data_IF_790189856279
#
_entry.id   IF_790189856279
#
_cell.length_a   1.000
_cell.length_b   1.000
_cell.length_c   1.000
_cell.angle_alpha   90.00
_cell.angle_beta   90.00
_cell.angle_gamma   90.00
#
_symmetry.space_group_name_H-M   'P 1'
#
loop_
_entity.id
_entity.type
_entity.pdbx_description
1 polymer ?
#
# COMPACT_ATOMS: atom_id res chain seq x y z
N UNK A 1 12.13 39.08 -51.96
CA UNK A 1 13.02 39.93 -50.52
C UNK A 1 13.29 38.78 -49.98
N UNK A 2 14.24 38.07 -49.65
CA UNK A 2 14.36 36.85 -48.97
C UNK A 2 16.30 37.29 -48.61
N UNK A 3 16.37 37.20 -47.15
CA UNK A 3 17.96 37.68 -46.63
C UNK A 3 17.60 37.61 -45.34
N UNK A 4 18.20 36.49 -44.80
CA UNK A 4 19.16 36.04 -43.80
C UNK A 4 18.47 36.72 -42.35
N UNK A 5 18.18 35.13 -41.60
CA UNK A 5 18.47 35.27 -40.68
C UNK A 5 18.52 33.17 -39.97
N UNK A 6 18.93 32.79 -40.67
CA UNK A 6 19.09 30.86 -40.30
C UNK A 6 19.61 30.28 -39.61
N UNK A 7 20.17 30.86 -38.56
CA UNK A 7 21.11 30.57 -37.20
C UNK A 7 21.14 31.15 -36.07
N UNK A 8 19.96 31.29 -35.37
CA UNK A 8 19.72 32.40 -34.19
C UNK A 8 19.23 31.19 -33.02
N UNK A 9 18.54 30.72 -33.45
CA UNK A 9 17.57 30.08 -32.17
C UNK A 9 17.63 28.76 -31.34
N UNK A 10 18.68 28.05 -32.52
CA UNK A 10 19.36 26.48 -31.82
C UNK A 10 19.35 26.17 -30.60
N UNK A 11 20.19 27.63 -29.72
CA UNK A 11 20.20 27.59 -28.33
C UNK A 11 19.05 27.61 -27.47
N UNK A 12 18.28 28.36 -27.85
CA UNK A 12 17.10 28.76 -27.20
C UNK A 12 15.70 27.08 -26.89
N UNK A 13 15.86 26.49 -28.35
CA UNK A 13 15.39 25.37 -28.99
C UNK A 13 15.60 24.60 -27.96
N UNK A 14 17.19 24.39 -27.92
CA UNK A 14 17.77 23.23 -27.07
C UNK A 14 17.06 23.41 -25.22
N UNK A 15 17.62 25.04 -24.79
CA UNK A 15 17.19 24.98 -23.66
C UNK A 15 15.42 24.81 -23.36
N UNK A 16 14.52 25.07 -24.67
CA UNK A 16 13.00 24.91 -24.55
C UNK A 16 13.07 23.89 -23.79
N UNK A 17 13.91 22.59 -25.42
CA UNK A 17 13.82 21.24 -25.18
C UNK A 17 14.05 20.64 -23.77
N UNK A 18 15.09 21.17 -23.39
CA UNK A 18 15.49 20.77 -21.79
C UNK A 18 14.28 21.08 -20.50
N UNK A 19 13.82 22.12 -20.99
CA UNK A 19 13.20 22.46 -19.70
C UNK A 19 11.46 21.52 -19.79
N UNK A 20 11.48 21.74 -20.72
CA UNK A 20 10.52 20.34 -21.08
C UNK A 20 10.53 19.21 -20.97
N UNK A 21 11.78 18.95 -20.69
CA UNK A 21 12.32 17.22 -20.22
C UNK A 21 12.67 17.69 -18.64
N UNK A 22 12.87 18.22 -18.16
CA UNK A 22 12.69 18.66 -16.82
C UNK A 22 11.74 18.70 -16.11
N UNK A 23 10.84 19.34 -16.75
CA UNK A 23 9.24 19.17 -16.33
C UNK A 23 8.56 17.85 -16.17
N UNK A 24 8.67 17.34 -17.55
CA UNK A 24 8.39 16.16 -17.43
C UNK A 24 9.06 14.83 -16.21
N UNK A 25 10.28 14.98 -16.57
CA UNK A 25 11.13 14.25 -15.30
C UNK A 25 10.37 14.57 -13.82
N UNK A 26 10.38 16.24 -13.87
CA UNK A 26 9.88 16.25 -12.13
C UNK A 26 8.57 15.92 -12.04
N UNK A 27 7.83 15.99 -12.54
CA UNK A 27 6.38 15.14 -12.45
C UNK A 27 6.36 14.09 -12.42
N UNK A 28 6.91 13.20 -13.09
CA UNK A 28 6.37 12.02 -13.35
C UNK A 28 6.91 11.19 -11.91
N UNK A 29 8.62 12.17 -11.49
CA UNK A 29 8.99 11.43 -10.08
C UNK A 29 7.99 11.24 -9.25
N UNK A 30 6.90 12.20 -8.23
CA UNK A 30 6.58 12.07 -7.78
C UNK A 30 4.66 11.66 -7.97
N UNK A 31 4.74 11.27 -8.85
CA UNK A 31 3.67 10.24 -9.51
C UNK A 31 4.26 9.07 -9.32
N UNK A 32 5.52 7.95 -9.66
CA UNK A 32 5.99 7.41 -9.06
C UNK A 32 6.08 6.74 -7.77
N UNK A 33 7.03 7.68 -7.08
CA UNK A 33 6.59 7.51 -6.16
C UNK A 33 5.48 7.16 -4.94
N UNK A 34 4.16 8.03 -5.49
CA UNK A 34 2.79 7.91 -5.45
C UNK A 34 2.10 6.16 -5.73
N UNK A 35 2.27 5.89 -6.64
CA UNK A 35 2.52 4.37 -7.01
C UNK A 35 3.25 3.16 -6.01
N UNK A 36 3.99 3.56 -6.27
CA UNK A 36 5.06 2.59 -5.19
C UNK A 36 4.67 2.76 -3.71
N UNK A 37 4.31 3.62 -3.20
CA UNK A 37 3.94 3.94 -1.81
C UNK A 37 2.52 2.82 -1.51
N UNK A 38 1.66 3.12 -3.22
CA UNK A 38 0.34 2.70 -2.73
C UNK A 38 0.13 0.83 -3.18
N UNK A 39 1.34 0.41 -4.08
CA UNK A 39 1.67 -0.69 -4.02
C UNK A 39 2.19 -1.70 -2.48
N UNK A 40 3.17 -1.28 -2.30
CA UNK A 40 3.40 -1.57 -0.88
C UNK A 40 2.32 -1.46 0.52
N UNK A 41 1.23 -0.37 0.45
CA UNK A 41 0.08 -0.62 1.43
C UNK A 41 -0.71 -1.66 0.96
N UNK A 42 -1.39 -1.86 -0.79
CA UNK A 42 -2.11 -3.38 -0.82
C UNK A 42 -1.19 -4.16 -0.79
N UNK A 43 0.45 -4.30 -0.89
CA UNK A 43 1.17 -5.48 -0.27
C UNK A 43 1.06 -5.77 1.36
N UNK A 44 0.91 -4.81 2.10
CA UNK A 44 0.83 -5.18 3.77
C UNK A 44 -0.82 -6.02 3.75
N UNK A 45 -1.79 -5.09 3.26
CA UNK A 45 -3.41 -5.14 2.98
C UNK A 45 -3.24 -6.81 2.84
N UNK A 46 -2.61 -7.40 1.83
CA UNK A 46 -2.86 -8.46 1.47
C UNK A 46 -2.68 -9.74 2.73
N UNK A 47 -1.21 -9.21 2.91
CA UNK A 47 -0.57 -9.80 4.02
C UNK A 47 -1.60 -10.10 4.98
N UNK A 48 -1.94 -8.90 5.53
CA UNK A 48 -3.19 -8.72 6.68
C UNK A 48 -4.19 -9.76 6.50
N UNK A 49 -4.75 -9.67 5.41
CA UNK A 49 -5.88 -10.48 4.94
C UNK A 49 -5.77 -11.87 5.24
N UNK A 50 -4.05 -12.41 4.87
CA UNK A 50 -3.97 -13.67 4.94
C UNK A 50 -3.72 -14.23 6.35
N UNK A 51 -2.52 -13.34 7.44
CA UNK A 51 -2.99 -13.64 7.88
C UNK A 51 -4.40 -13.75 8.89
N UNK A 52 -4.72 -12.85 8.81
CA UNK A 52 -6.50 -13.14 9.45
C UNK A 52 -6.86 -14.28 8.68
N UNK A 53 -7.15 -14.90 7.58
CA UNK A 53 -7.80 -15.40 7.09
C UNK A 53 -7.02 -17.15 7.53
N UNK A 54 -6.29 -17.07 7.59
CA UNK A 54 -5.07 -18.23 8.03
C UNK A 54 -6.05 -18.33 9.36
N UNK A 55 -5.72 -17.37 10.78
CA UNK A 55 -5.79 -17.65 11.34
C UNK A 55 -7.87 -18.07 11.95
N UNK A 56 -8.66 -17.29 10.88
CA UNK A 56 -10.01 -17.74 10.91
C UNK A 56 -10.49 -19.32 10.80
N UNK A 57 -9.42 -20.14 9.58
CA UNK A 57 -9.64 -21.60 9.48
C UNK A 57 -8.78 -22.22 10.50
N UNK A 58 -8.05 -21.84 11.29
CA UNK A 58 -8.03 -22.81 12.24
C UNK A 58 -8.83 -22.79 12.93
N UNK A 59 -9.07 -21.72 13.13
CA UNK A 59 -10.25 -21.82 15.05
C UNK A 59 -11.60 -22.30 14.21
N UNK A 60 -11.86 -22.14 12.61
CA UNK A 60 -13.19 -22.97 12.50
C UNK A 60 -12.68 -25.03 11.86
N UNK A 61 -11.56 -25.07 11.64
CA UNK A 61 -11.56 -26.31 11.68
C UNK A 61 -10.83 -27.16 12.22
N UNK A 62 -9.86 -26.55 13.16
CA UNK A 62 -9.13 -27.44 14.16
C UNK A 62 -9.51 -27.08 15.78
N UNK A 63 -10.69 -26.13 15.67
CA UNK A 63 -11.65 -25.63 17.03
C UNK A 63 -10.68 -25.54 18.00
N UNK A 64 -9.71 -24.69 17.76
CA UNK A 64 -8.81 -23.98 18.55
C UNK A 64 -9.36 -22.83 19.08
N UNK A 65 -9.00 -22.72 20.29
CA UNK A 65 -8.75 -21.88 21.37
C UNK A 65 -9.09 -20.20 20.59
N UNK A 66 -10.08 -19.28 20.49
CA UNK A 66 -10.09 -17.60 20.37
C UNK A 66 -9.47 -16.81 21.44
N UNK A 67 -7.79 -16.64 21.03
CA UNK A 67 -6.96 -16.31 21.75
C UNK A 67 -6.39 -14.90 20.82
N UNK A 68 -6.33 -13.88 21.57
CA UNK A 68 -5.54 -13.10 20.91
C UNK A 68 -4.29 -13.02 21.17
N UNK A 69 -3.73 -12.37 19.59
CA UNK A 69 -1.98 -12.86 18.93
C UNK A 69 -1.89 -11.59 18.59
N UNK A 70 -0.19 -11.40 18.98
CA UNK A 70 1.00 -10.18 18.22
C UNK A 70 1.35 -10.71 17.21
N UNK A 71 1.03 -10.81 16.20
CA UNK A 71 2.37 -11.24 15.17
C UNK A 71 3.19 -10.10 14.57
N UNK A 72 5.07 -10.08 14.24
CA UNK A 72 5.60 -9.62 13.79
C UNK A 72 5.88 -10.38 12.74
N UNK A 73 5.75 -9.52 11.69
CA UNK A 73 6.32 -9.97 10.12
C UNK A 73 6.99 -8.65 9.42
N UNK A 74 7.93 -8.83 9.34
CA UNK A 74 8.99 -7.69 8.34
C UNK A 74 8.43 -6.27 8.91
N UNK A 75 9.25 -6.53 9.99
CA UNK A 75 9.28 -5.23 10.92
C UNK A 75 7.55 -4.81 11.25
N UNK A 76 6.93 -4.95 11.32
CA UNK A 76 5.35 -5.34 11.33
C UNK A 76 4.49 -5.54 12.09
N UNK A 77 4.03 -4.65 13.10
CA UNK A 77 3.34 -5.36 14.32
C UNK A 77 1.57 -5.35 14.00
N UNK A 78 1.68 -6.57 13.58
CA UNK A 78 0.23 -6.95 13.78
C UNK A 78 -0.36 -7.69 14.69
N UNK A 79 -1.96 -7.01 15.41
CA UNK A 79 -2.84 -7.02 16.95
C UNK A 79 -3.66 -7.94 16.19
N UNK A 80 -3.77 -9.43 16.17
CA UNK A 80 -5.25 -9.96 16.61
C UNK A 80 -5.69 -9.88 17.77
N UNK A 81 -7.32 -9.54 17.59
CA UNK A 81 -8.30 -9.21 18.98
C UNK A 81 -9.66 -9.96 18.45
N UNK A 82 -10.14 -10.41 19.57
CA UNK A 82 -11.40 -11.58 19.16
C UNK A 82 -12.55 -10.82 19.97
N UNK A 83 -13.40 -10.29 19.04
CA UNK A 83 -14.78 -10.07 19.68
C UNK A 83 -15.68 -10.82 19.93
N UNK A 84 -16.09 -11.28 21.35
CA UNK A 84 -16.75 -12.45 21.77
C UNK A 84 -18.00 -12.00 21.48
N UNK A 85 -18.91 -10.56 21.49
CA UNK A 85 -19.83 -10.72 21.25
C UNK A 85 -20.50 -10.82 19.61
N UNK A 86 -19.55 -10.29 18.73
CA UNK A 86 -19.86 -10.25 17.56
C UNK A 86 -19.40 -11.41 16.80
N UNK A 87 -18.55 -12.66 17.13
CA UNK A 87 -17.83 -13.66 17.05
C UNK A 87 -16.62 -13.21 16.04
N UNK A 88 -16.15 -12.07 15.70
CA UNK A 88 -15.35 -11.33 14.95
C UNK A 88 -14.08 -11.64 15.54
N UNK A 89 -12.96 -11.69 14.12
CA UNK A 89 -11.25 -12.09 14.50
C UNK A 89 -11.09 -10.51 13.81
N UNK A 90 -10.51 -9.23 14.34
CA UNK A 90 -10.11 -8.38 13.88
C UNK A 90 -8.47 -8.05 14.08
N UNK A 91 -8.15 -7.89 12.97
CA UNK A 91 -6.45 -7.61 12.51
C UNK A 91 -6.38 -5.72 12.99
N UNK A 92 -5.26 -5.84 13.42
CA UNK A 92 -4.96 -4.40 13.68
C UNK A 92 -3.64 -4.28 13.12
N UNK A 93 -3.34 -3.64 12.71
CA UNK A 93 -1.50 -2.75 12.11
C UNK A 93 -1.66 -1.25 11.93
N UNK A 94 -0.41 -0.71 12.20
CA UNK A 94 0.27 0.53 11.97
C UNK A 94 1.06 0.82 10.75
N UNK A 95 0.50 1.48 9.75
CA UNK A 95 1.17 1.34 8.62
C UNK A 95 2.70 1.91 8.91
N UNK A 96 3.52 2.38 7.78
CA UNK A 96 4.69 3.06 7.58
C UNK A 96 4.55 4.88 7.67
N UNK A 97 3.24 5.42 7.28
CA UNK A 97 2.57 6.52 7.68
C UNK A 97 1.86 6.85 8.49
N UNK A 98 2.47 5.94 10.00
CA UNK A 98 1.16 6.20 11.40
C UNK A 98 -0.12 5.91 11.22
N UNK A 99 -0.97 5.37 10.28
CA UNK A 99 -1.65 5.19 9.91
C UNK A 99 -2.41 3.34 10.59
N UNK A 100 -3.13 3.37 11.44
CA UNK A 100 -4.13 2.43 12.29
C UNK A 100 -4.99 2.22 11.17
N UNK A 101 -4.90 1.02 10.65
CA UNK A 101 -5.38 0.13 10.06
C UNK A 101 -6.18 -1.23 10.83
N UNK A 102 -7.35 -1.12 10.58
CA UNK A 102 -8.20 -2.10 11.05
C UNK A 102 -9.21 -3.44 9.72
N UNK A 103 -9.24 -4.49 10.00
CA UNK A 103 -9.83 -5.53 8.91
C UNK A 103 -10.63 -6.58 9.82
N UNK A 104 -11.54 -6.76 9.85
CA UNK A 104 -12.15 -8.12 10.61
C UNK A 104 -13.23 -9.23 9.26
N UNK A 105 -12.91 -9.81 10.21
CA UNK A 105 -13.50 -11.30 9.73
C UNK A 105 -14.28 -12.23 10.65
N UNK A 106 -15.43 -12.33 10.25
CA UNK A 106 -16.27 -13.40 10.69
C UNK A 106 -16.50 -15.03 10.94
N UNK A 107 -16.11 -15.23 11.92
CA UNK A 107 -16.09 -16.88 11.66
C UNK A 107 -17.60 -17.50 12.09
N UNK A 108 -18.05 -17.33 10.65
CA UNK A 108 -19.11 -18.52 10.81
C UNK A 108 -19.14 -19.86 10.53
N UNK A 109 -19.27 -20.17 12.14
CA UNK A 109 -19.92 -21.58 12.30
C UNK A 109 -20.87 -22.21 11.53
N UNK A 110 -21.57 -21.97 10.27
CA UNK A 110 -22.27 -22.73 9.09
C UNK A 110 -22.43 -24.00 10.14
N UNK A 111 -24.16 -24.31 10.78
CA UNK A 111 -23.88 -25.31 11.23
C UNK A 111 -24.37 -26.36 10.31
#
# INVERSE_FOLDING_TARGET
MLRKCDKGYILIEMLVSINILFVLCLSLLPNYFLVKNERRNLENINEANQLLHEELLHVILENSRRVDKTLVVEDMVYQLKWDKELNELCINWENKVQRNNKRCGYANTNE
#
